data_IF_503247652647
#
_entry.id   IF_503247652647
#
_cell.length_a   1.000
_cell.length_b   1.000
_cell.length_c   1.000
_cell.angle_alpha   90.00
_cell.angle_beta   90.00
_cell.angle_gamma   90.00
#
_symmetry.space_group_name_H-M   'P 1'
#
loop_
_entity.id
_entity.type
_entity.pdbx_description
1 polymer ?
#
# COMPACT_ATOMS: atom_id res chain seq x y z
N UNK A 1 -4.36 14.51 27.07
CA UNK A 1 -4.41 14.10 26.24
C UNK A 1 -4.12 13.85 25.39
N UNK A 2 -4.03 13.65 25.37
CA UNK A 2 -3.97 13.29 24.67
C UNK A 2 -3.52 13.03 23.93
N UNK A 3 -3.25 12.84 23.41
CA UNK A 3 -3.36 12.76 22.86
C UNK A 3 -3.04 13.17 21.92
N UNK A 4 -3.02 12.43 21.80
CA UNK A 4 -2.44 11.56 20.31
C UNK A 4 -3.06 11.75 19.53
N UNK A 5 -4.13 11.32 19.31
CA UNK A 5 -5.06 11.04 18.71
C UNK A 5 -5.20 12.52 17.81
N UNK A 6 -5.08 13.74 18.70
CA UNK A 6 -4.63 14.55 17.52
C UNK A 6 -4.10 14.93 16.45
N UNK A 7 -3.50 13.39 16.12
CA UNK A 7 -2.44 13.87 14.75
C UNK A 7 -3.22 13.07 13.92
N UNK A 8 -4.82 12.79 14.00
CA UNK A 8 -5.46 13.35 12.74
C UNK A 8 -6.52 11.66 12.93
N UNK A 9 -6.91 11.70 11.73
CA UNK A 9 -7.56 10.25 11.41
C UNK A 9 -6.74 8.62 11.03
N UNK A 10 -7.18 8.04 11.50
CA UNK A 10 -6.90 6.68 11.14
C UNK A 10 -7.95 5.76 10.18
N UNK A 11 -7.41 5.56 8.89
CA UNK A 11 -7.49 4.56 7.69
C UNK A 11 -7.50 3.38 7.59
N UNK A 12 -8.71 2.09 7.83
CA UNK A 12 -8.01 1.22 8.15
C UNK A 12 -9.24 0.53 6.97
N UNK A 13 -8.70 0.00 5.85
CA UNK A 13 -9.22 -0.75 4.74
C UNK A 13 -9.06 -2.34 4.91
N UNK A 14 -10.13 -3.21 4.55
CA UNK A 14 -10.10 -4.46 4.80
C UNK A 14 -10.59 -5.03 3.43
N UNK A 15 -9.88 -6.09 2.75
CA UNK A 15 -10.58 -6.65 1.66
C UNK A 15 -9.84 -8.55 1.64
N UNK A 16 -10.84 -9.53 1.10
CA UNK A 16 -10.71 -10.76 1.31
C UNK A 16 -10.30 -10.96 -0.17
N UNK A 17 -9.04 -11.64 -0.28
CA UNK A 17 -8.60 -12.37 -1.61
C UNK A 17 -8.32 -13.70 -1.63
N UNK A 18 -9.28 -13.77 -2.40
CA UNK A 18 -9.02 -15.68 -3.00
C UNK A 18 -7.76 -15.85 -3.43
N UNK A 19 -6.88 -15.78 -2.84
CA UNK A 19 -5.33 -16.39 -2.59
C UNK A 19 -4.69 -16.76 -1.97
N UNK A 20 -3.34 -17.38 -1.79
CA UNK A 20 -3.21 -17.63 -0.06
C UNK A 20 -1.99 -16.34 0.38
N UNK A 21 -1.69 -16.51 1.45
CA UNK A 21 -1.19 -15.35 2.02
C UNK A 21 0.59 -14.79 1.12
N UNK A 22 1.01 -15.81 0.65
CA UNK A 22 2.34 -15.59 0.19
C UNK A 22 2.11 -15.09 -1.13
N UNK A 23 1.29 -15.97 -1.53
CA UNK A 23 0.74 -15.04 -2.89
C UNK A 23 0.69 -13.28 -3.12
N UNK A 24 -0.35 -13.34 -2.19
CA UNK A 24 -0.61 -11.47 -1.89
C UNK A 24 0.60 -10.71 -1.51
N UNK A 25 1.41 -11.05 -0.64
CA UNK A 25 2.61 -10.93 0.03
C UNK A 25 3.63 -10.48 -1.07
N UNK A 26 4.02 -11.30 -1.75
CA UNK A 26 4.76 -11.35 -3.12
C UNK A 26 4.41 -9.91 -4.06
N UNK A 27 3.05 -10.21 -4.03
CA UNK A 27 2.72 -9.11 -4.92
C UNK A 27 2.45 -7.44 -4.34
N UNK A 28 2.95 -7.38 -3.42
CA UNK A 28 3.18 -6.15 -2.43
C UNK A 28 4.23 -6.12 -2.06
N UNK A 29 5.14 -6.85 -2.65
CA UNK A 29 6.73 -6.54 -2.33
C UNK A 29 7.60 -6.71 -3.24
N UNK A 30 7.17 -7.56 -4.36
CA UNK A 30 7.78 -7.87 -5.58
C UNK A 30 7.58 -6.15 -6.53
N UNK A 31 9.09 -5.79 -7.11
CA UNK A 31 8.85 -4.46 -7.71
C UNK A 31 7.85 -4.74 -8.81
N UNK A 32 8.34 -5.87 -9.80
CA UNK A 32 7.44 -6.14 -11.14
C UNK A 32 5.86 -6.29 -10.71
N UNK A 33 5.40 -7.02 -9.53
CA UNK A 33 4.31 -7.64 -9.16
C UNK A 33 3.61 -5.62 -9.00
N UNK A 34 4.14 -5.25 -7.96
CA UNK A 34 3.60 -3.87 -7.52
C UNK A 34 3.55 -2.75 -9.02
N UNK A 35 4.10 -2.85 -9.65
CA UNK A 35 3.86 -1.98 -11.04
C UNK A 35 2.62 -2.44 -12.01
N UNK A 36 2.17 -3.59 -11.57
CA UNK A 36 0.59 -3.90 -12.22
C UNK A 36 -0.26 -3.70 -11.12
N UNK A 37 -0.59 -3.16 -9.97
CA UNK A 37 -1.52 -2.76 -9.49
C UNK A 37 -1.46 -1.67 -8.50
N UNK A 38 -0.11 -1.26 -8.32
CA UNK A 38 0.20 0.37 -7.53
C UNK A 38 -0.71 1.65 -8.19
N UNK A 39 -1.93 2.36 -7.00
CA UNK A 39 -1.88 3.64 -7.59
C UNK A 39 -3.91 2.96 -7.95
N UNK A 40 -4.33 4.28 -7.42
CA UNK A 40 -5.68 3.80 -7.41
C UNK A 40 -6.49 3.82 -8.57
N UNK A 41 -7.60 3.39 -9.26
CA UNK A 41 -8.47 3.38 -10.51
C UNK A 41 -7.11 3.34 -11.42
N UNK A 42 -7.51 4.59 -12.52
CA UNK A 42 -6.77 4.47 -13.59
C UNK A 42 -5.22 4.85 -13.10
N UNK A 43 -4.63 5.24 -12.33
CA UNK A 43 -3.61 5.67 -12.41
C UNK A 43 -2.21 4.33 -12.19
N UNK A 44 -1.05 4.46 -13.08
CA UNK A 44 -0.32 3.20 -13.05
C UNK A 44 0.78 3.39 -12.44
N UNK A 45 2.10 2.51 -12.45
CA UNK A 45 3.24 2.52 -11.46
C UNK A 45 4.00 1.98 -12.48
N UNK A 46 4.62 3.57 -13.10
CA UNK A 46 5.67 3.01 -14.10
C UNK A 46 7.17 2.59 -13.84
N UNK A 47 7.38 2.70 -11.94
CA UNK A 47 8.57 2.38 -11.66
C UNK A 47 8.10 2.14 -10.41
N UNK A 48 8.68 0.83 -9.84
CA UNK A 48 8.94 0.64 -8.25
C UNK A 48 10.25 0.00 -8.07
N UNK A 49 10.47 0.36 -6.40
CA UNK A 49 11.90 0.19 -6.05
C UNK A 49 11.65 -0.38 -4.96
N UNK A 50 11.69 -1.48 -4.25
CA UNK A 50 12.36 -2.16 -3.37
C UNK A 50 13.22 -2.78 -2.31
N UNK A 51 13.66 -2.18 -1.49
CA UNK A 51 14.67 -3.10 -0.35
C UNK A 51 13.93 -3.77 0.17
N UNK A 52 13.66 -5.26 0.62
CA UNK A 52 12.34 -5.76 1.39
C UNK A 52 13.53 -6.14 2.21
N UNK A 53 13.81 -5.04 3.74
CA UNK A 53 14.37 -5.77 4.80
C UNK A 53 14.17 -4.32 5.83
N UNK A 54 13.91 -5.01 7.00
CA UNK A 54 13.58 -4.20 8.19
C UNK A 54 14.96 -3.15 8.03
N UNK A 55 14.53 -1.81 7.65
CA UNK A 55 15.56 -0.55 7.60
C UNK A 55 15.84 -0.38 5.96
N UNK A 56 15.46 -0.99 5.08
CA UNK A 56 15.87 -1.16 3.55
C UNK A 56 14.24 -0.03 3.43
N UNK A 57 14.92 0.67 2.41
CA UNK A 57 13.65 1.38 1.76
C UNK A 57 12.74 0.91 0.32
N UNK A 58 12.08 1.95 0.17
CA UNK A 58 10.97 1.61 -1.25
C UNK A 58 11.24 3.00 -1.81
N UNK A 59 10.01 2.67 -3.34
CA UNK A 59 9.82 4.23 -3.78
C UNK A 59 8.92 3.53 -5.14
N UNK A 60 7.85 4.09 -4.87
CA UNK A 60 6.89 3.96 -5.95
C UNK A 60 6.25 4.99 -6.67
N UNK A 61 6.70 4.74 -7.83
CA UNK A 61 6.13 6.16 -8.85
C UNK A 61 4.94 5.69 -9.61
N UNK A 62 3.78 6.74 -9.25
CA UNK A 62 3.05 6.90 -9.93
C UNK A 62 2.28 7.98 -10.90
N UNK A 63 1.67 7.37 -12.02
CA UNK A 63 1.37 8.47 -13.12
C UNK A 63 0.02 8.59 -13.25
N UNK A 64 -0.82 9.80 -13.21
CA UNK A 64 -2.06 10.21 -13.50
C UNK A 64 -2.92 9.69 -14.96
N UNK A 65 -3.89 9.27 -14.80
CA UNK A 65 -4.46 8.58 -16.25
C UNK A 65 -4.02 9.66 -17.52
N UNK A 66 -4.00 9.31 -18.47
CA UNK A 66 -3.53 9.74 -19.77
C UNK A 66 -2.05 10.53 -20.01
N UNK A 67 -1.28 9.74 -19.14
CA UNK A 67 0.10 10.57 -19.40
C UNK A 67 0.06 11.84 -18.67
N UNK A 68 -0.32 12.01 -17.35
CA UNK A 68 -0.50 12.89 -16.55
C UNK A 68 0.89 13.11 -16.01
N UNK A 69 0.69 13.94 -15.08
CA UNK A 69 1.65 14.26 -14.13
C UNK A 69 2.37 13.07 -13.25
N UNK A 70 3.29 12.53 -13.03
CA UNK A 70 3.92 11.84 -11.95
C UNK A 70 4.29 12.49 -10.65
N UNK A 71 3.84 11.51 -9.74
CA UNK A 71 3.98 11.22 -8.17
C UNK A 71 4.81 10.22 -7.74
N UNK A 72 5.70 10.52 -6.82
CA UNK A 72 5.96 9.21 -5.90
C UNK A 72 5.72 9.17 -4.76
N UNK A 73 5.73 8.12 -3.72
CA UNK A 73 6.20 8.07 -2.52
C UNK A 73 7.49 7.17 -2.21
N UNK A 74 7.78 7.58 -0.91
CA UNK A 74 9.17 6.77 -0.43
C UNK A 74 8.91 6.38 1.29
N UNK A 75 9.32 5.35 1.35
CA UNK A 75 9.36 5.41 2.86
C UNK A 75 10.80 4.13 3.63
N UNK A 76 10.40 3.58 4.51
CA UNK A 76 11.47 2.62 5.08
C UNK A 76 10.43 1.89 5.75
N UNK A 77 11.13 0.60 5.16
CA UNK A 77 10.28 -0.93 6.35
C UNK A 77 10.57 -0.36 7.50
N UNK A 78 9.80 -0.57 8.75
CA UNK A 78 10.13 -0.99 10.11
C UNK A 78 9.90 -2.60 10.22
N UNK A 79 9.13 -2.98 10.02
CA UNK A 79 8.82 -4.19 9.70
C UNK A 79 8.64 -5.33 8.78
N UNK A 80 9.37 -6.47 8.60
CA UNK A 80 9.25 -7.16 7.36
C UNK A 80 8.91 -8.82 8.10
N UNK A 81 7.93 -9.41 8.03
CA UNK A 81 7.35 -10.41 8.74
C UNK A 81 6.71 -11.53 7.18
N UNK A 82 7.16 -11.94 5.90
CA UNK A 82 6.69 -12.51 5.72
C UNK A 82 6.07 -14.18 6.15
N UNK A 83 4.64 -14.35 5.55
CA UNK A 83 4.02 -13.76 4.60
C UNK A 83 2.83 -12.66 5.27
N UNK A 84 2.98 -12.23 6.91
CA UNK A 84 1.97 -11.54 8.03
C UNK A 84 1.96 -10.65 7.81
N UNK A 85 3.03 -9.51 7.90
CA UNK A 85 2.97 -8.47 8.17
C UNK A 85 4.37 -7.24 7.25
N UNK A 86 3.48 -6.34 7.32
CA UNK A 86 4.62 -5.11 6.98
C UNK A 86 4.27 -3.89 7.22
N UNK A 87 5.47 -3.16 8.04
CA UNK A 87 5.18 -2.31 8.71
C UNK A 87 6.43 -0.97 7.76
N UNK A 88 5.41 0.26 7.40
CA UNK A 88 6.53 0.64 6.61
C UNK A 88 6.16 2.66 6.88
N UNK A 89 7.00 3.58 6.28
CA UNK A 89 6.51 4.69 6.79
C UNK A 89 6.52 5.06 5.22
N UNK A 90 5.69 6.49 5.43
CA UNK A 90 5.06 6.96 3.65
C UNK A 90 5.10 8.10 3.82
N UNK A 91 5.54 8.67 2.70
CA UNK A 91 5.86 10.05 2.24
C UNK A 91 6.18 10.50 0.77
N UNK A 92 4.67 11.76 0.49
CA UNK A 92 5.15 11.97 -1.10
C UNK A 92 6.79 12.50 -0.99
N UNK A 93 6.98 12.11 -1.92
CA UNK A 93 8.82 13.06 -2.39
C UNK A 93 8.88 13.42 -3.48
N UNK A 94 7.43 13.57 -4.21
CA UNK A 94 7.33 14.20 -5.62
C UNK A 94 6.07 14.23 -5.89
N UNK A 95 5.83 15.21 -6.41
CA UNK A 95 4.12 15.25 -6.80
C UNK A 95 3.66 16.52 -6.05
N UNK A 96 2.63 16.79 -6.64
CA UNK A 96 1.67 17.92 -5.34
C UNK A 96 1.62 17.77 -3.80
N UNK A 97 1.55 16.13 -3.43
CA UNK A 97 1.16 16.17 -2.29
C UNK A 97 2.96 16.09 -1.92
N UNK A 98 3.57 16.03 -2.29
CA UNK A 98 4.84 16.47 -1.59
C UNK A 98 5.41 16.76 -0.35
N UNK A 99 5.86 16.32 0.80
CA UNK A 99 6.18 17.19 1.97
C UNK A 99 6.96 16.05 2.69
N UNK A 100 7.40 16.77 3.98
CA UNK A 100 8.33 16.01 4.73
C UNK A 100 7.87 15.51 5.89
N UNK A 101 6.25 15.13 5.83
CA UNK A 101 5.39 14.51 6.72
C UNK A 101 5.71 13.43 6.98
N UNK A 102 6.03 12.56 7.71
CA UNK A 102 5.75 11.18 7.39
C UNK A 102 4.37 10.50 7.75
N UNK A 103 3.70 9.61 7.58
CA UNK A 103 2.90 9.03 7.98
C UNK A 103 2.97 7.18 8.09
N UNK A 104 2.40 6.32 8.76
CA UNK A 104 2.83 5.23 8.56
C UNK A 104 1.49 4.27 8.32
N UNK A 105 2.23 2.95 7.39
CA UNK A 105 1.54 1.87 6.85
C UNK A 105 1.85 0.66 7.96
N UNK A 106 0.56 -0.20 8.03
CA UNK A 106 0.50 -1.28 8.41
C UNK A 106 -0.18 -2.08 8.07
N UNK A 107 0.27 -3.16 6.80
CA UNK A 107 -0.74 -4.22 6.17
C UNK A 107 -0.38 -5.38 6.91
N UNK A 108 -1.02 -5.55 6.86
CA UNK A 108 -1.50 -7.63 7.90
C UNK A 108 -2.38 -8.53 6.79
N UNK A 109 -1.60 -9.43 6.50
CA UNK A 109 -1.97 -10.53 6.04
C UNK A 109 -2.59 -12.02 6.22
N UNK A 110 -3.75 -11.83 6.51
CA UNK A 110 -4.22 -12.85 7.62
C UNK A 110 -4.62 -14.09 6.85
N UNK A 111 -4.13 -15.43 7.24
CA UNK A 111 -4.54 -16.12 6.65
C UNK A 111 -5.72 -16.90 7.17
N UNK A 112 -7.16 -16.82 6.53
CA UNK A 112 -8.39 -17.33 6.44
C UNK A 112 -9.03 -18.72 6.56
N UNK A 113 -7.89 -19.61 6.05
CA UNK A 113 -8.13 -20.80 5.23
C UNK A 113 -8.70 -21.30 3.84
N UNK A 114 -8.65 -22.35 3.08
CA UNK A 114 -9.16 -22.19 2.55
C UNK A 114 -8.62 -21.37 1.23
N UNK A 115 -7.20 -21.12 1.08
CA UNK A 115 -6.47 -20.03 0.00
C UNK A 115 -7.37 -19.02 -0.21
N UNK A 116 -7.50 -18.42 0.91
CA UNK A 116 -8.15 -16.97 1.04
C UNK A 116 -7.29 -16.18 2.59
N UNK A 117 -7.17 -14.84 1.91
CA UNK A 117 -6.50 -13.80 3.19
C UNK A 117 -7.32 -12.71 3.14
N UNK A 118 -7.86 -12.67 4.28
CA UNK A 118 -8.00 -11.18 4.48
C UNK A 118 -6.73 -9.92 4.93
N UNK A 119 -6.85 -8.81 3.80
CA UNK A 119 -5.67 -8.02 3.64
C UNK A 119 -6.28 -6.75 4.64
N UNK A 120 -5.76 -6.28 5.47
CA UNK A 120 -5.88 -5.33 6.33
C UNK A 120 -5.13 -4.18 6.42
N UNK A 121 -5.49 -2.84 6.08
CA UNK A 121 -4.25 -1.54 5.32
C UNK A 121 -4.83 -0.96 6.34
N UNK A 122 -3.87 -0.48 7.76
CA UNK A 122 -4.00 0.41 8.40
C UNK A 122 -2.94 1.99 8.15
N UNK A 123 -3.52 2.98 7.80
CA UNK A 123 -2.68 4.08 7.11
C UNK A 123 -2.89 5.15 8.76
N UNK A 124 -1.97 5.76 8.83
CA UNK A 124 -2.20 6.57 10.26
C UNK A 124 -1.17 7.75 10.42
N UNK A 125 -1.46 8.25 11.58
CA UNK A 125 -0.27 9.21 11.85
C UNK A 125 -0.14 10.42 10.72
N UNK A 126 -1.12 11.19 9.97
CA UNK A 126 -1.82 11.70 9.27
C UNK A 126 -1.38 13.34 10.17
N UNK A 127 -1.14 14.45 9.31
CA UNK A 127 -0.82 15.80 10.14
C UNK A 127 -2.30 15.76 10.55
N UNK A 128 -2.58 16.05 12.13
CA UNK A 128 -3.65 16.83 12.88
C UNK A 128 -5.03 17.07 11.81
N UNK A 129 -4.68 17.92 10.93
CA UNK A 129 -5.59 18.76 10.20
C UNK A 129 -5.91 18.38 8.88
N UNK A 130 -4.94 17.30 8.51
CA UNK A 130 -5.39 16.37 7.29
C UNK A 130 -6.72 15.68 7.19
N UNK A 131 -7.30 15.91 6.08
CA UNK A 131 -8.24 14.78 5.74
C UNK A 131 -8.18 13.88 5.54
N UNK A 132 -8.35 12.72 5.98
CA UNK A 132 -7.85 11.35 5.30
C UNK A 132 -8.32 11.07 4.35
N UNK A 133 -9.58 11.45 3.95
CA UNK A 133 -10.58 10.79 3.20
C UNK A 133 -10.04 10.13 2.00
N UNK A 134 -9.44 10.70 1.26
CA UNK A 134 -8.60 10.54 0.03
C UNK A 134 -8.04 9.22 -0.29
N UNK A 135 -7.17 8.70 1.28
CA UNK A 135 -5.95 7.58 1.15
C UNK A 135 -7.17 6.26 1.58
N UNK A 136 -8.57 6.57 1.98
CA UNK A 136 -9.39 5.41 2.28
C UNK A 136 -9.70 4.94 0.68
N UNK A 137 -9.95 5.88 -0.17
CA UNK A 137 -10.82 5.26 -1.40
C UNK A 137 -9.72 5.19 -1.95
N UNK A 138 -8.15 5.55 -1.97
CA UNK A 138 -7.18 5.01 -2.88
C UNK A 138 -6.31 4.03 -2.46
N UNK A 139 -7.05 3.51 -1.09
CA UNK A 139 -6.41 1.68 -0.83
C UNK A 139 -7.34 0.99 -1.55
N UNK A 140 -8.53 1.81 -1.18
CA UNK A 140 -10.19 0.57 -1.33
C UNK A 140 -9.67 0.62 -2.94
N UNK A 141 -9.36 1.36 -4.11
CA UNK A 141 -9.20 0.92 -5.22
C UNK A 141 -8.33 0.17 -5.59
N UNK A 142 -7.19 0.71 -4.97
CA UNK A 142 -5.87 0.06 -5.36
C UNK A 142 -6.05 -1.41 -4.77
N UNK A 143 -6.47 -2.15 -3.28
CA UNK A 143 -6.83 -3.36 -3.31
C UNK A 143 -7.79 -4.12 -4.33
N UNK A 144 -8.88 -3.26 -5.09
CA UNK A 144 -8.86 -4.12 -6.13
C UNK A 144 -8.53 -4.59 -7.19
N UNK A 145 -7.14 -3.51 -7.47
CA UNK A 145 -6.48 -3.83 -8.80
C UNK A 145 -6.15 -5.11 -8.00
N UNK A 146 -5.06 -4.96 -6.89
CA UNK A 146 -4.56 -6.07 -6.43
C UNK A 146 -5.27 -7.67 -6.26
N UNK A 147 -6.59 -7.36 -6.10
CA UNK A 147 -7.49 -8.66 -6.24
C UNK A 147 -7.27 -9.00 -7.80
N UNK A 148 -8.07 -8.48 -8.21
CA UNK A 148 -7.94 -8.61 -10.20
C UNK A 148 -6.69 -9.25 -10.61
N UNK A 149 -5.15 -8.90 -9.80
CA UNK A 149 -3.98 -9.45 -10.39
C UNK A 149 -4.04 -10.51 -9.73
N UNK A 150 -4.17 -10.68 -8.75
CA UNK A 150 -4.09 -12.19 -7.66
C UNK A 150 -4.40 -12.94 -8.34
N UNK A 151 -5.93 -13.29 -7.95
CA UNK A 151 -6.93 -13.84 -8.55
C UNK A 151 -6.74 -14.26 -9.76
N UNK A 152 -6.41 -13.65 -11.06
CA UNK A 152 -6.32 -13.87 -12.66
C UNK A 152 -4.80 -14.69 -12.75
N UNK A 153 -3.56 -14.05 -11.81
CA UNK A 153 -2.46 -15.27 -12.26
C UNK A 153 -2.79 -16.31 -11.44
N UNK A 154 -3.88 -16.41 -10.49
CA UNK A 154 -4.09 -18.17 -10.01
C UNK A 154 -4.85 -18.32 -10.81
N UNK A 155 -5.76 -18.24 -11.88
CA UNK A 155 -6.34 -18.73 -12.81
C UNK A 155 -5.34 -19.39 -14.08
N UNK A 156 -4.46 -18.40 -14.58
CA UNK A 156 -3.72 -18.60 -15.26
C UNK A 156 -2.24 -19.97 -14.99
N UNK A 157 -2.11 -20.11 -13.53
CA UNK A 157 -1.52 -21.20 -13.14
C UNK A 157 -2.24 -22.59 -13.37
#
# INVERSE_FOLDING_TARGET
MTDEPAAGERVVVRRVIGAPRERVFRNWTEPEQLRRWWGPGAFTCPDARVDLRTGGTYRLVMQAPGGGPLMSVAGTYRTVDPPALLVYTWRWDTGPAASDHESLVTVEFNDLGDRRTEVVVTHERFPADHDASPYRSGWDKGLEKLEAITTRGEVDA
#
